data_IF_595897975689
#
_entry.id   IF_595897975689
#
_cell.length_a   1.000
_cell.length_b   1.000
_cell.length_c   1.000
_cell.angle_alpha   90.00
_cell.angle_beta   90.00
_cell.angle_gamma   90.00
#
_symmetry.space_group_name_H-M   'P 1'
#
loop_
_entity.id
_entity.type
_entity.pdbx_description
1 polymer ?
#
# COMPACT_ATOMS: atom_id res chain seq x y z
N UNK A 1 30.31 -4.57 5.73
CA UNK A 1 28.72 -4.11 6.24
C UNK A 1 27.87 -4.30 7.18
N UNK A 2 27.10 -3.99 8.12
CA UNK A 2 26.10 -4.46 9.29
C UNK A 2 24.95 -4.48 9.15
N UNK A 3 24.09 -4.59 9.09
CA UNK A 3 22.41 -5.22 8.84
C UNK A 3 21.38 -4.79 10.21
N UNK A 4 21.08 -3.39 10.21
CA UNK A 4 19.98 -3.76 11.53
C UNK A 4 18.64 -3.71 11.43
N UNK A 5 18.16 -5.20 12.35
CA UNK A 5 16.51 -5.02 12.49
C UNK A 5 15.45 -3.97 12.78
N UNK A 6 14.88 -3.17 11.69
CA UNK A 6 13.81 -2.38 12.49
C UNK A 6 13.14 -2.90 13.32
N UNK A 7 12.32 -4.18 13.90
CA UNK A 7 11.55 -4.46 14.63
C UNK A 7 12.49 -4.54 15.98
N UNK A 8 13.53 -5.01 16.10
CA UNK A 8 14.05 -5.67 17.20
C UNK A 8 15.64 -5.09 17.33
N UNK A 9 16.35 -4.13 16.42
CA UNK A 9 17.51 -3.68 16.45
C UNK A 9 18.69 -4.58 16.42
N UNK A 10 18.51 -5.71 16.44
CA UNK A 10 19.14 -6.71 15.71
C UNK A 10 20.36 -6.56 14.74
N UNK A 11 21.67 -6.87 15.47
CA UNK A 11 22.75 -6.55 14.20
C UNK A 11 23.35 -7.52 13.36
N UNK A 12 23.33 -7.80 11.97
CA UNK A 12 24.06 -9.17 11.76
C UNK A 12 24.93 -8.62 9.89
N UNK A 13 25.95 -9.22 9.85
CA UNK A 13 27.01 -9.07 8.65
C UNK A 13 26.29 -9.24 7.40
N UNK A 14 26.38 -8.47 6.36
CA UNK A 14 25.83 -8.82 5.03
C UNK A 14 25.98 -9.66 4.30
N UNK A 15 27.10 -10.60 4.94
CA UNK A 15 27.58 -12.14 4.36
C UNK A 15 26.38 -13.18 4.88
N UNK A 16 25.83 -12.39 5.63
CA UNK A 16 24.55 -13.55 6.46
C UNK A 16 23.19 -13.69 5.15
N UNK A 17 22.99 -12.49 4.65
CA UNK A 17 21.97 -12.39 3.73
C UNK A 17 22.61 -12.71 2.37
N UNK A 18 23.99 -12.99 2.12
CA UNK A 18 24.42 -13.45 0.63
C UNK A 18 24.54 -14.71 0.72
N UNK A 19 24.48 -15.59 2.04
CA UNK A 19 24.80 -17.50 2.04
C UNK A 19 23.71 -17.34 1.90
N UNK A 20 22.17 -16.72 1.89
CA UNK A 20 21.25 -17.25 2.26
C UNK A 20 20.56 -17.65 1.07
N UNK A 21 20.69 -18.69 0.56
CA UNK A 21 20.31 -19.85 -0.91
C UNK A 21 18.72 -20.09 -0.68
N UNK A 22 18.61 -20.13 0.24
CA UNK A 22 16.94 -21.07 -0.05
C UNK A 22 16.28 -19.02 0.27
N UNK A 23 16.90 -17.96 0.90
CA UNK A 23 15.80 -16.49 0.43
C UNK A 23 15.99 -16.14 -0.47
N UNK A 24 17.11 -16.32 -1.26
CA UNK A 24 17.36 -15.98 -2.47
C UNK A 24 16.35 -17.13 -3.77
N UNK A 25 16.32 -18.25 -3.53
CA UNK A 25 15.14 -19.12 -4.22
C UNK A 25 13.92 -18.91 -3.98
N UNK A 26 13.60 -18.25 -3.05
CA UNK A 26 12.40 -17.89 -2.53
C UNK A 26 11.83 -16.47 -2.75
N UNK A 27 13.25 -15.67 -3.30
CA UNK A 27 12.77 -14.24 -3.68
C UNK A 27 12.73 -14.14 -5.01
N UNK A 28 13.49 -15.57 -5.68
CA UNK A 28 12.89 -15.56 -7.00
C UNK A 28 12.19 -16.29 -7.52
N UNK A 29 11.60 -17.18 -6.74
CA UNK A 29 9.92 -17.45 -7.12
C UNK A 29 8.77 -16.34 -6.79
N UNK A 30 8.91 -15.38 -6.56
CA UNK A 30 9.06 -14.14 -6.21
C UNK A 30 8.90 -12.82 -7.33
N UNK A 31 9.52 -13.29 -8.50
CA UNK A 31 10.48 -12.02 -9.49
C UNK A 31 9.26 -12.30 -10.92
N UNK A 32 8.06 -13.22 -10.58
CA UNK A 32 6.84 -12.83 -11.92
C UNK A 32 6.00 -12.28 -11.31
N UNK A 33 6.04 -11.04 -9.75
CA UNK A 33 4.92 -10.57 -9.29
C UNK A 33 5.31 -8.87 -9.25
N UNK A 34 4.37 -8.00 -9.23
CA UNK A 34 4.61 -7.20 -8.58
C UNK A 34 5.19 -6.55 -7.03
N UNK A 35 6.67 -5.87 -6.99
CA UNK A 35 7.12 -5.48 -5.92
C UNK A 35 5.73 -5.61 -4.56
N UNK A 36 5.38 -4.69 -4.95
CA UNK A 36 3.96 -4.47 -3.61
C UNK A 36 3.29 -5.76 -2.98
N UNK A 37 2.63 -6.50 -4.19
CA UNK A 37 2.53 -7.93 -3.88
C UNK A 37 3.80 -9.04 -3.01
N UNK A 38 4.61 -8.63 -3.47
CA UNK A 38 5.60 -9.56 -2.90
C UNK A 38 5.67 -9.27 -1.53
N UNK A 39 5.92 -7.65 -1.04
CA UNK A 39 6.32 -7.29 0.15
C UNK A 39 4.62 -7.45 0.69
N UNK A 40 3.72 -7.27 0.63
CA UNK A 40 2.68 -7.70 1.25
C UNK A 40 2.40 -9.11 2.12
N UNK A 41 2.83 -10.48 0.85
CA UNK A 41 3.26 -11.34 0.62
C UNK A 41 4.41 -11.65 2.10
N UNK A 42 5.26 -11.08 1.94
CA UNK A 42 6.13 -10.97 3.12
C UNK A 42 5.82 -10.68 4.49
N UNK A 43 4.98 -9.39 4.55
CA UNK A 43 4.80 -9.32 5.75
C UNK A 43 3.52 -10.39 6.21
N UNK A 44 2.92 -10.50 5.44
CA UNK A 44 2.29 -11.48 5.92
C UNK A 44 1.87 -12.45 6.73
N UNK A 45 3.25 -12.86 6.24
CA UNK A 45 4.15 -14.91 6.44
C UNK A 45 5.00 -14.53 7.84
N UNK A 46 4.77 -13.05 8.06
CA UNK A 46 5.37 -13.09 9.61
C UNK A 46 4.42 -13.34 10.85
N UNK A 47 3.49 -13.45 10.33
CA UNK A 47 2.01 -13.74 11.11
C UNK A 47 1.77 -15.48 11.69
N UNK A 48 2.77 -16.02 10.70
CA UNK A 48 2.62 -17.87 10.82
C UNK A 48 4.24 -17.52 11.93
N UNK A 49 4.91 -17.17 12.04
CA UNK A 49 6.37 -16.59 13.08
C UNK A 49 6.00 -17.75 14.49
N UNK A 50 6.55 -18.83 15.05
CA UNK A 50 5.85 -18.80 16.45
C UNK A 50 6.74 -17.53 17.58
N UNK A 51 6.30 -17.28 18.35
CA UNK A 51 7.05 -16.84 19.51
C UNK A 51 8.27 -17.05 20.19
N UNK A 52 8.62 -18.36 20.11
CA UNK A 52 9.82 -19.12 20.82
C UNK A 52 11.24 -19.41 19.68
N UNK A 53 10.35 -19.45 18.44
CA UNK A 53 11.47 -19.97 17.04
C UNK A 53 11.29 -18.90 15.95
N UNK A 54 12.03 -18.86 15.05
CA UNK A 54 12.20 -18.39 13.68
C UNK A 54 11.31 -19.09 12.81
N UNK A 55 10.72 -18.54 11.61
CA UNK A 55 10.08 -19.26 11.02
C UNK A 55 11.32 -19.66 9.74
N UNK A 56 10.96 -21.17 9.88
CA UNK A 56 12.26 -21.96 8.51
C UNK A 56 11.50 -21.43 7.15
N UNK A 57 12.38 -20.96 6.11
CA UNK A 57 12.49 -21.12 5.01
C UNK A 57 12.21 -21.95 4.05
N UNK A 58 11.91 -23.58 4.79
CA UNK A 58 10.95 -24.46 4.31
C UNK A 58 9.51 -24.51 4.23
N UNK A 59 8.75 -23.70 5.74
CA UNK A 59 7.94 -23.47 5.67
C UNK A 59 7.33 -22.46 5.07
N UNK A 60 8.07 -21.35 5.04
CA UNK A 60 7.61 -20.12 3.86
C UNK A 60 7.83 -20.88 2.72
N UNK A 61 8.36 -21.45 2.16
CA UNK A 61 8.22 -22.12 0.43
C UNK A 61 6.95 -22.57 0.98
N UNK A 62 6.63 -23.54 2.04
CA UNK A 62 4.91 -24.53 1.92
C UNK A 62 4.26 -22.91 1.85
N UNK A 63 4.04 -22.48 2.88
CA UNK A 63 3.28 -21.32 2.88
C UNK A 63 2.89 -20.83 1.59
N UNK A 64 3.70 -20.31 0.71
CA UNK A 64 3.75 -19.49 -0.42
C UNK A 64 3.47 -20.69 -1.33
N UNK A 65 3.78 -21.59 -1.41
CA UNK A 65 3.34 -22.80 -2.84
C UNK A 65 2.02 -23.51 -2.50
N UNK A 66 1.49 -23.12 -1.00
CA UNK A 66 -0.19 -22.98 -1.70
C UNK A 66 -0.89 -22.27 -1.37
N UNK A 67 -0.63 -20.78 -1.78
CA UNK A 67 -0.84 -19.62 -2.47
C UNK A 67 -0.62 -18.67 -3.78
N UNK A 68 0.70 -19.57 -4.21
CA UNK A 68 0.81 -18.97 -5.44
C UNK A 68 0.37 -19.43 -6.38
N UNK A 69 -0.59 -21.38 -6.51
CA UNK A 69 -1.55 -21.14 -8.21
C UNK A 69 -2.73 -20.65 -7.45
N UNK A 70 -2.89 -19.91 -6.76
CA UNK A 70 -4.44 -19.21 -6.52
C UNK A 70 -3.84 -17.86 -6.81
N UNK A 71 -3.14 -17.52 -7.03
CA UNK A 71 -2.55 -15.73 -7.24
C UNK A 71 -2.36 -15.46 -8.36
N UNK A 72 -1.80 -16.82 -9.16
CA UNK A 72 -1.82 -17.22 -10.53
C UNK A 72 -2.95 -17.48 -11.28
N UNK A 73 -3.61 -17.93 -11.01
CA UNK A 73 -4.91 -18.23 -11.31
C UNK A 73 -6.00 -17.29 -11.34
N UNK A 74 -5.72 -15.75 -10.45
CA UNK A 74 -6.47 -14.62 -10.17
C UNK A 74 -7.99 -15.22 -9.65
N UNK A 75 -7.80 -16.35 -9.07
CA UNK A 75 -9.10 -16.99 -8.34
C UNK A 75 -9.01 -17.36 -7.08
N UNK A 76 -10.24 -17.67 -6.23
CA UNK A 76 -10.19 -18.41 -5.26
C UNK A 76 -11.09 -19.24 -4.95
N UNK A 77 -11.32 -20.47 -4.60
CA UNK A 77 -12.44 -21.58 -4.35
C UNK A 77 -13.01 -21.42 -2.82
N UNK A 78 -13.76 -21.31 -2.25
CA UNK A 78 -14.17 -20.99 -0.94
C UNK A 78 -15.87 -21.73 -0.65
N UNK A 79 -16.15 -22.98 -0.38
CA UNK A 79 -17.63 -22.84 -0.49
C UNK A 79 -17.83 -23.66 -1.27
N UNK A 80 -17.42 -24.02 -2.01
CA UNK A 80 -17.89 -24.42 -4.28
C UNK A 80 -18.16 -23.20 -4.59
N UNK A 81 -17.83 -21.78 -4.17
CA UNK A 81 -18.11 -20.67 -4.78
C UNK A 81 -16.14 -20.14 -5.22
N UNK A 82 -16.63 -19.70 -6.47
CA UNK A 82 -15.47 -19.25 -7.31
C UNK A 82 -15.58 -17.56 -6.66
N UNK A 83 -14.54 -16.91 -6.42
CA UNK A 83 -14.25 -15.40 -5.92
C UNK A 83 -12.91 -14.98 -7.03
N UNK A 84 -13.34 -13.85 -7.38
CA UNK A 84 -11.90 -13.23 -8.43
C UNK A 84 -10.92 -12.81 -7.12
N UNK A 85 -9.93 -13.20 -7.27
CA UNK A 85 -8.87 -12.76 -6.56
C UNK A 85 -8.10 -11.93 -6.94
N UNK A 86 -7.36 -11.04 -8.17
CA UNK A 86 -7.01 -10.30 -9.03
C UNK A 86 -5.77 -9.94 -7.53
N UNK A 87 -4.69 -9.43 -8.01
CA UNK A 87 -3.46 -8.62 -7.26
C UNK A 87 -3.87 -7.98 -6.00
N UNK A 88 -4.80 -7.16 -6.56
CA UNK A 88 -5.26 -5.92 -5.47
C UNK A 88 -6.07 -6.69 -4.62
N UNK A 89 -6.61 -7.19 -4.50
CA UNK A 89 -7.53 -8.34 -3.89
C UNK A 89 -6.28 -9.09 -2.71
N UNK A 90 -4.75 -9.77 -3.21
CA UNK A 90 -4.37 -10.16 -2.39
C UNK A 90 -3.62 -8.92 -1.41
N UNK A 91 -3.02 -8.02 -2.24
CA UNK A 91 -2.74 -7.22 -1.14
C UNK A 91 -3.69 -6.35 0.06
N UNK A 92 -4.40 -6.10 -0.57
CA UNK A 92 -6.25 -5.67 0.47
C UNK A 92 -5.74 -6.59 1.47
N UNK A 93 -6.29 -8.30 1.21
CA UNK A 93 -6.54 -8.70 2.00
C UNK A 93 -5.32 -9.11 3.48
N UNK A 94 -3.79 -8.88 2.56
CA UNK A 94 -3.07 -9.25 3.22
C UNK A 94 -2.90 -8.31 4.83
N UNK A 95 -3.00 -7.06 4.40
CA UNK A 95 -3.23 -5.79 5.08
C UNK A 95 -4.15 -6.05 6.12
N UNK A 96 -5.44 -5.89 5.97
CA UNK A 96 -6.67 -6.86 6.64
C UNK A 96 -6.32 -7.80 7.15
N UNK A 97 -5.27 -8.78 7.57
CA UNK A 97 -4.51 -9.75 8.12
C UNK A 97 -3.90 -8.66 9.56
N UNK A 98 -3.05 -7.76 9.08
CA UNK A 98 -1.97 -7.63 9.51
C UNK A 98 -2.92 -6.47 10.55
N UNK A 99 -3.61 -5.45 10.04
CA UNK A 99 -4.43 -4.83 10.71
C UNK A 99 -5.47 -5.55 12.01
N UNK A 100 -5.97 -6.55 11.46
CA UNK A 100 -6.35 -7.69 12.58
C UNK A 100 -5.42 -7.78 13.65
N UNK A 101 -4.20 -8.18 13.48
CA UNK A 101 -3.15 -8.50 14.35
C UNK A 101 -3.23 -7.48 15.50
N UNK A 102 -2.77 -5.74 15.00
CA UNK A 102 -1.99 -4.78 15.28
C UNK A 102 -3.37 -4.85 16.00
N UNK A 103 -4.79 -4.71 16.17
CA UNK A 103 -6.09 -4.12 16.45
C UNK A 103 -6.37 -5.71 17.85
N UNK A 104 -5.07 -6.45 18.03
CA UNK A 104 -5.46 -7.88 18.83
C UNK A 104 -6.50 -8.75 18.43
N UNK A 105 -7.18 -8.74 17.10
CA UNK A 105 -8.26 -10.33 16.54
C UNK A 105 -7.53 -10.99 16.16
N UNK A 106 -6.35 -10.74 15.58
CA UNK A 106 -5.93 -11.99 15.60
C UNK A 106 -4.31 -12.29 16.47
N UNK A 107 -4.63 -13.63 16.51
CA UNK A 107 -3.01 -13.66 17.48
C UNK A 107 -2.19 -14.69 16.43
N UNK A 108 -1.20 -14.19 16.78
CA UNK A 108 -0.08 -15.11 15.85
C UNK A 108 0.77 -16.32 17.17
N UNK A 109 0.47 -17.14 16.20
CA UNK A 109 0.76 -17.89 15.01
C UNK A 109 -0.20 -18.17 14.45
N UNK A 110 -0.19 -17.86 13.27
CA UNK A 110 -1.38 -18.59 12.25
C UNK A 110 -0.69 -20.10 12.00
N UNK A 111 -1.83 -20.86 12.03
CA UNK A 111 -2.13 -22.12 11.56
C UNK A 111 -2.44 -22.35 9.79
N UNK A 112 -2.82 -21.29 9.34
CA UNK A 112 -3.49 -21.60 7.91
C UNK A 112 -3.77 -20.25 7.30
N UNK A 113 -4.08 -20.43 5.78
CA UNK A 113 -4.73 -19.61 5.47
C UNK A 113 -5.87 -18.78 5.78
N UNK A 114 -7.12 -19.42 6.42
CA UNK A 114 -8.19 -19.47 6.37
C UNK A 114 -8.85 -18.09 6.38
N UNK A 115 -8.27 -16.88 7.04
CA UNK A 115 -8.36 -15.66 7.47
C UNK A 115 -8.18 -15.19 6.26
N UNK A 116 -6.90 -15.22 5.72
CA UNK A 116 -6.42 -14.14 4.31
C UNK A 116 -7.81 -14.65 3.15
N UNK A 117 -8.21 -15.99 2.99
CA UNK A 117 -8.82 -16.50 1.96
C UNK A 117 -10.14 -15.86 1.99
N UNK A 118 -10.54 -15.59 3.53
CA UNK A 118 -12.02 -15.29 4.10
C UNK A 118 -11.98 -13.69 3.64
N UNK A 119 -10.83 -12.80 3.61
CA UNK A 119 -10.93 -11.65 3.72
C UNK A 119 -11.46 -11.73 2.37
N UNK A 120 -10.27 -12.32 1.32
CA UNK A 120 -10.47 -11.82 -0.61
C UNK A 120 -12.19 -12.51 -0.67
N UNK A 121 -13.06 -13.08 -0.18
CA UNK A 121 -14.03 -13.28 -0.25
C UNK A 121 -14.82 -11.93 -0.47
N UNK A 122 -14.42 -10.61 0.80
CA UNK A 122 -14.86 -9.51 0.79
C UNK A 122 -14.49 -8.60 -0.11
N UNK A 123 -13.51 -8.91 -0.86
CA UNK A 123 -13.11 -8.12 -1.56
C UNK A 123 -13.82 -7.16 -2.77
N UNK A 124 -13.89 -5.94 -2.92
CA UNK A 124 -14.34 -5.19 -3.87
C UNK A 124 -13.53 -4.41 -4.99
N UNK A 125 -13.92 -4.99 -6.04
CA UNK A 125 -13.24 -4.08 -7.13
C UNK A 125 -13.56 -2.26 -6.84
N UNK A 126 -12.90 -1.80 -6.37
CA UNK A 126 -12.35 -0.56 -6.39
C UNK A 126 -12.27 -0.04 -8.04
N UNK A 127 -13.66 0.34 -8.97
CA UNK A 127 -13.58 0.60 -9.70
C UNK A 127 -12.57 2.04 -9.79
N UNK A 128 -11.60 1.58 -11.19
CA UNK A 128 -10.30 2.85 -11.28
C UNK A 128 -11.13 3.82 -11.89
N UNK A 129 -10.68 4.75 -10.94
CA UNK A 129 -11.61 6.37 -11.36
C UNK A 129 -11.75 6.27 -12.32
N UNK A 130 -13.29 7.07 -13.38
CA UNK A 130 -13.78 7.47 -14.34
C UNK A 130 -12.72 8.42 -15.21
N UNK A 131 -11.83 7.39 -16.19
CA UNK A 131 -11.18 8.01 -17.24
C UNK A 131 -12.26 9.29 -17.84
N UNK A 132 -11.96 10.43 -17.11
CA UNK A 132 -12.73 11.30 -17.93
C UNK A 132 -12.20 11.72 -19.50
N UNK A 133 -13.40 11.34 -20.51
CA UNK A 133 -13.01 11.52 -21.91
C UNK A 133 -13.09 13.05 -22.18
N UNK A 134 -12.47 13.52 -22.26
CA UNK A 134 -11.83 14.75 -22.99
C UNK A 134 -13.15 15.27 -23.75
N UNK A 135 -14.04 16.45 -22.99
CA UNK A 135 -14.94 17.28 -23.56
C UNK A 135 -14.42 18.40 -24.17
N UNK A 136 -13.90 18.75 -25.68
CA UNK A 136 -13.57 19.83 -25.67
C UNK A 136 -14.99 20.91 -25.91
N UNK A 137 -14.77 22.25 -25.65
CA UNK A 137 -15.80 22.98 -25.88
C UNK A 137 -16.00 24.06 -25.47
N UNK A 138 -15.66 25.34 -25.16
CA UNK A 138 -15.78 26.56 -25.21
C UNK A 138 -16.74 27.61 -23.44
N UNK A 139 -16.18 28.45 -23.62
CA UNK A 139 -16.65 29.31 -23.10
C UNK A 139 -17.14 30.10 -21.44
N UNK A 140 -16.45 31.05 -20.90
CA UNK A 140 -16.71 31.84 -19.50
C UNK A 140 -16.38 31.51 -18.24
N UNK A 141 -15.89 32.19 -17.40
CA UNK A 141 -15.27 33.41 -17.40
C UNK A 141 -14.77 33.95 -15.79
N UNK A 142 -15.26 33.35 -14.75
CA UNK A 142 -15.19 33.43 -13.64
C UNK A 142 -14.92 32.24 -12.17
N UNK A 143 -15.72 31.44 -12.85
CA UNK A 143 -16.05 30.30 -12.04
C UNK A 143 -15.06 29.17 -12.75
N UNK A 144 -14.01 28.88 -14.22
CA UNK A 144 -13.73 28.45 -14.74
C UNK A 144 -12.22 28.46 -14.18
N UNK A 145 -11.44 29.50 -13.88
CA UNK A 145 -10.47 29.64 -13.00
C UNK A 145 -9.69 29.03 -11.99
N UNK A 146 -10.63 28.77 -11.23
CA UNK A 146 -10.89 28.21 -9.77
C UNK A 146 -11.40 26.67 -10.43
N UNK A 147 -12.11 26.43 -11.20
CA UNK A 147 -12.45 25.19 -11.83
C UNK A 147 -10.58 24.34 -12.55
N UNK A 148 -10.39 25.32 -13.36
CA UNK A 148 -9.23 24.97 -13.89
C UNK A 148 -8.10 24.57 -13.13
N UNK A 149 -7.37 25.10 -11.71
CA UNK A 149 -6.66 25.17 -10.92
C UNK A 149 -7.23 23.85 -10.27
N UNK A 150 -8.15 23.55 -9.67
CA UNK A 150 -8.88 22.36 -9.19
C UNK A 150 -8.83 21.04 -9.68
N UNK A 151 -9.09 20.96 -11.29
CA UNK A 151 -8.65 20.07 -12.24
C UNK A 151 -6.65 19.68 -12.19
N UNK A 152 -6.18 20.87 -12.63
CA UNK A 152 -4.97 20.50 -12.32
C UNK A 152 -4.47 19.87 -11.06
N UNK A 153 -4.67 20.40 -9.51
CA UNK A 153 -4.55 19.54 -8.45
C UNK A 153 -5.18 18.59 -8.68
N UNK A 154 -6.43 17.93 -9.60
CA UNK A 154 -6.51 16.35 -9.40
C UNK A 154 -5.53 15.80 -10.69
N UNK A 155 -5.31 16.08 -11.67
CA UNK A 155 -4.42 15.56 -12.04
C UNK A 155 -3.08 15.40 -11.81
N UNK A 156 -2.32 16.61 -11.42
CA UNK A 156 -1.09 15.72 -9.91
C UNK A 156 -1.63 14.61 -8.91
N UNK A 157 -2.73 14.58 -8.62
CA UNK A 157 -3.33 13.48 -7.87
C UNK A 157 -2.96 12.49 -8.65
N UNK A 158 -3.40 12.41 -9.83
CA UNK A 158 -3.31 11.09 -11.09
C UNK A 158 -2.41 10.95 -11.17
N UNK A 159 -1.17 11.78 -11.24
CA UNK A 159 -0.14 11.54 -11.78
C UNK A 159 0.99 10.96 -10.65
N UNK A 160 0.83 11.20 -9.48
CA UNK A 160 1.44 10.98 -8.10
C UNK A 160 1.02 9.18 -7.80
N UNK A 161 0.13 9.21 -8.42
CA UNK A 161 -0.20 7.15 -7.98
C UNK A 161 -0.06 6.82 -6.47
N UNK A 162 0.64 5.71 -6.56
CA UNK A 162 1.22 5.04 -5.62
C UNK A 162 2.29 5.75 -4.60
N UNK A 163 3.17 6.76 -5.50
CA UNK A 163 4.47 7.05 -4.82
C UNK A 163 4.22 8.34 -4.22
N UNK A 164 4.45 7.87 -2.83
CA UNK A 164 4.50 8.29 -1.82
C UNK A 164 4.76 9.77 -1.55
N UNK A 165 6.27 10.64 -2.33
CA UNK A 165 6.41 11.80 -2.58
C UNK A 165 5.54 12.59 -3.33
N UNK A 166 5.33 11.78 -4.39
CA UNK A 166 4.47 12.77 -5.60
C UNK A 166 3.40 13.42 -4.38
N UNK A 167 2.43 12.33 -4.32
CA UNK A 167 1.18 12.56 -2.98
C UNK A 167 0.92 13.07 -2.31
N UNK A 168 1.96 13.33 -1.50
CA UNK A 168 2.48 14.78 -0.66
C UNK A 168 2.53 16.17 -1.08
N UNK A 169 3.49 16.04 -2.62
CA UNK A 169 3.51 17.30 -3.15
C UNK A 169 2.05 17.53 -3.41
N UNK A 170 1.30 16.86 -4.75
CA UNK A 170 0.10 16.90 -4.72
C UNK A 170 -1.06 17.08 -4.22
N UNK A 171 -0.96 16.43 -2.92
CA UNK A 171 -1.81 17.34 -1.51
C UNK A 171 -1.65 18.27 -1.25
N UNK A 172 -0.43 18.76 -0.76
CA UNK A 172 -0.24 20.25 -0.37
C UNK A 172 -0.83 21.27 -1.69
N UNK A 173 -1.02 21.20 -3.03
CA UNK A 173 -0.66 22.02 -4.17
C UNK A 173 -2.28 21.73 -4.49
N UNK A 174 -3.15 20.79 -4.25
CA UNK A 174 -4.45 20.59 -3.90
C UNK A 174 -5.61 21.57 -2.32
N UNK A 175 -4.50 21.27 -1.24
CA UNK A 175 -5.05 22.37 -0.37
C UNK A 175 -4.65 24.12 -0.60
N UNK A 176 -3.65 24.11 -1.12
CA UNK A 176 -3.57 25.68 -1.48
C UNK A 176 -4.34 26.28 -2.60
N UNK A 177 -4.16 25.22 -3.60
CA UNK A 177 -5.57 25.38 -4.29
C UNK A 177 -7.30 25.51 -4.08
N UNK A 178 -7.68 24.98 -2.98
CA UNK A 178 -8.97 25.09 -2.71
C UNK A 178 -9.18 26.54 -1.89
N UNK A 179 -7.77 27.57 -1.07
CA UNK A 179 -7.83 28.30 -0.22
C UNK A 179 -8.25 29.68 -1.05
N UNK A 180 -8.57 29.45 -2.86
CA UNK A 180 -9.08 30.40 -3.71
C UNK A 180 -8.41 32.16 -2.85
N UNK A 181 -7.25 33.02 -2.92
CA UNK A 181 -6.87 33.78 -1.85
C UNK A 181 -6.89 34.42 -3.32
N UNK A 182 -7.73 35.62 -2.84
CA UNK A 182 -7.77 36.68 -4.07
C UNK A 182 -6.78 38.06 -3.43
N UNK A 183 -5.38 37.52 -4.51
CA UNK A 183 -4.30 38.68 -4.42
C UNK A 183 -2.56 37.55 -4.36
N UNK A 184 -1.89 37.79 -4.50
CA UNK A 184 -0.83 37.43 -3.95
C UNK A 184 -0.26 36.91 -2.84
N UNK A 185 -0.18 35.62 -2.20
CA UNK A 185 -0.12 35.72 -0.99
C UNK A 185 1.01 36.58 -0.61
N UNK A 186 1.12 37.63 0.41
CA UNK A 186 2.34 38.02 1.26
C UNK A 186 3.05 37.22 1.90
N UNK A 187 4.18 37.20 1.55
CA UNK A 187 5.40 36.28 2.15
C UNK A 187 4.72 35.93 3.42
N UNK A 188 4.39 36.99 4.65
CA UNK A 188 3.83 36.22 5.62
C UNK A 188 2.47 35.02 5.25
N UNK A 189 2.03 35.39 4.55
CA UNK A 189 0.76 33.98 4.53
C UNK A 189 1.20 32.54 3.96
N UNK A 190 2.44 32.48 3.63
CA UNK A 190 3.34 30.94 3.37
C UNK A 190 3.69 30.72 4.38
N UNK A 191 3.82 31.66 5.72
CA UNK A 191 4.23 30.47 6.92
C UNK A 191 3.11 29.86 7.47
N UNK A 192 1.56 30.44 7.57
CA UNK A 192 0.35 30.06 7.70
C UNK A 192 0.37 28.83 6.69
N UNK A 193 0.22 28.57 5.74
CA UNK A 193 -0.22 27.51 4.86
C UNK A 193 1.24 26.20 5.16
N UNK A 194 2.52 26.86 5.39
CA UNK A 194 3.09 25.84 6.21
C UNK A 194 2.90 25.30 7.45
N UNK A 195 2.27 25.77 8.14
CA UNK A 195 2.15 25.46 9.96
C UNK A 195 0.38 24.41 9.52
N UNK A 196 0.11 24.87 8.95
CA UNK A 196 -1.58 24.21 8.49
C UNK A 196 -1.00 22.79 7.68
N UNK A 197 -0.15 22.14 7.01
CA UNK A 197 0.26 21.39 6.34
C UNK A 197 1.23 20.76 7.44
N UNK A 198 1.85 21.39 7.98
CA UNK A 198 2.47 20.71 9.21
C UNK A 198 1.65 19.70 10.55
N UNK A 199 0.82 20.58 10.59
CA UNK A 199 -0.54 20.37 11.40
C UNK A 199 -1.32 19.04 11.23
N UNK A 200 -1.46 18.89 9.97
CA UNK A 200 -2.39 17.74 8.58
C UNK A 200 -1.38 16.57 8.86
N UNK A 201 -0.07 17.10 8.93
CA UNK A 201 1.06 15.66 9.03
C UNK A 201 0.97 15.19 10.29
N UNK A 202 1.45 15.93 10.87
CA UNK A 202 1.11 15.35 12.83
C UNK A 202 0.14 14.41 13.22
N UNK A 203 -1.49 15.26 12.66
CA UNK A 203 -2.71 14.51 12.83
C UNK A 203 -2.54 13.10 12.51
N UNK A 204 -1.80 12.70 11.01
CA UNK A 204 -1.83 11.69 10.49
C UNK A 204 -0.43 10.57 11.05
N UNK A 205 0.33 11.29 11.34
CA UNK A 205 0.94 10.62 11.88
C UNK A 205 0.92 9.55 13.57
N UNK A 206 -0.28 9.93 14.35
CA UNK A 206 -0.91 9.53 15.39
C UNK A 206 -1.94 8.30 15.28
N UNK A 207 -2.24 8.34 13.83
CA UNK A 207 -3.10 7.42 13.11
C UNK A 207 -2.25 6.02 12.62
#
# INVERSE_FOLDING_TARGET
MKLRCPACGAAMSLEVLIAHDDAREALIALTGISDELTRAMLKYLTLFRPSEKDLSFARVAKLLGELLPMIRAGEISRGRKAYPAPREAWIWAAGRCLEARDKGRLTPPLSSHGFLLENITFWQQQAPAPTLSRHDGGGSGGGARNSKLRQGAAALLEWAGNDWLRLEIAQGLTMLSAQNMKGRPAAADMAVVGEMGAAARRARSME
#
